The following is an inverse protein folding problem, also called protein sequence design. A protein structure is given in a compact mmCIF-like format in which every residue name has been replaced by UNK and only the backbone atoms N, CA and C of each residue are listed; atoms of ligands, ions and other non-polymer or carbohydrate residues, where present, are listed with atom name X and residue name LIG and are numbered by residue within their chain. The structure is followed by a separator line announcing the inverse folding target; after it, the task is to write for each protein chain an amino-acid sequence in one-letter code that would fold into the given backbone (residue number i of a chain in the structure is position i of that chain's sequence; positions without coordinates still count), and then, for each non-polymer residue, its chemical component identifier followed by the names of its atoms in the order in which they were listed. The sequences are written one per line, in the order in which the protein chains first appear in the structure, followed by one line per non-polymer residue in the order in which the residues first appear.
data_IF_492482927858
#
_entry.id   IF_492482927858
#
_cell.length_a   1.000
_cell.length_b   1.000
_cell.length_c   1.000
_cell.angle_alpha   90.00
_cell.angle_beta   90.00
_cell.angle_gamma   90.00
#
_symmetry.space_group_name_H-M   'P 1'
#
loop_
_entity.id
_entity.type
_entity.pdbx_description
1 polymer ?
#
# COMPACT_ATOMS: atom_id res chain seq x y z
N UNK A 1 -20.58 44.96 -10.56
CA UNK A 1 -21.10 43.98 -11.24
C UNK A 1 -20.53 42.43 -11.03
N UNK A 2 -20.36 42.24 -9.76
CA UNK A 2 -19.20 40.85 -9.18
C UNK A 2 -20.06 39.72 -9.73
N UNK A 3 -19.35 39.06 -10.75
CA UNK A 3 -19.18 38.03 -11.78
C UNK A 3 -18.77 36.88 -10.38
N UNK A 4 -19.54 35.99 -9.61
CA UNK A 4 -18.94 35.07 -8.82
C UNK A 4 -18.75 33.57 -10.35
N UNK A 5 -17.79 33.57 -9.65
CA UNK A 5 -17.33 32.23 -10.95
C UNK A 5 -17.47 31.15 -9.80
N UNK A 6 -18.37 30.01 -10.63
CA UNK A 6 -19.41 29.25 -9.81
C UNK A 6 -17.82 27.99 -10.08
N UNK A 7 -16.70 27.87 -9.81
CA UNK A 7 -15.59 26.81 -9.90
C UNK A 7 -16.56 25.33 -9.21
N UNK A 8 -16.79 24.74 -10.40
CA UNK A 8 -17.74 23.78 -10.13
C UNK A 8 -16.64 22.85 -9.11
N UNK A 9 -17.29 22.24 -7.92
CA UNK A 9 -16.68 21.43 -7.13
C UNK A 9 -17.12 19.85 -7.46
N UNK A 10 -16.66 20.00 -8.73
CA UNK A 10 -16.31 18.27 -9.29
C UNK A 10 -14.69 18.19 -8.61
N UNK A 11 -14.76 17.73 -7.28
CA UNK A 11 -13.41 17.04 -7.25
C UNK A 11 -13.04 15.67 -7.80
N UNK A 12 -11.95 16.42 -8.40
CA UNK A 12 -11.79 15.07 -9.68
C UNK A 12 -11.32 13.37 -8.88
N UNK A 13 -11.62 12.40 -8.78
CA UNK A 13 -11.76 11.50 -8.40
C UNK A 13 -9.97 11.01 -8.08
N UNK A 14 -9.44 11.31 -8.97
CA UNK A 14 -7.60 11.49 -9.03
C UNK A 14 -7.21 12.12 -7.40
N UNK A 15 -8.03 13.28 -7.34
CA UNK A 15 -7.30 14.13 -6.61
C UNK A 15 -7.55 13.80 -5.23
N UNK A 16 -8.87 13.08 -4.88
CA UNK A 16 -8.89 12.50 -3.70
C UNK A 16 -8.27 11.20 -3.67
N UNK A 17 -7.67 10.41 -4.76
CA UNK A 17 -6.70 9.58 -4.31
C UNK A 17 -5.44 9.88 -3.82
N UNK A 18 -5.24 11.19 -4.09
CA UNK A 18 -3.79 11.74 -4.25
C UNK A 18 -3.52 12.35 -2.64
N UNK A 19 -5.24 12.56 -1.96
CA UNK A 19 -5.00 13.44 -0.96
C UNK A 19 -5.32 11.77 0.00
N UNK A 20 -5.58 10.73 0.05
CA UNK A 20 -6.40 9.79 0.87
C UNK A 20 -4.69 8.83 0.81
N UNK A 21 -3.91 8.96 -0.13
CA UNK A 21 -2.13 8.23 -0.54
C UNK A 21 -1.37 8.93 0.39
N UNK A 22 -1.28 10.40 0.62
CA UNK A 22 -0.35 11.04 1.70
C UNK A 22 -1.35 11.27 3.06
N UNK A 23 -2.02 11.34 3.42
CA UNK A 23 -2.77 10.99 4.77
C UNK A 23 -2.30 9.54 5.35
N UNK A 24 -2.80 8.63 4.66
CA UNK A 24 -2.48 7.68 5.13
C UNK A 24 -0.46 6.90 5.11
N UNK A 25 0.55 7.91 4.10
CA UNK A 25 1.42 7.96 4.39
C UNK A 25 2.06 8.31 5.98
N UNK A 26 1.40 9.66 6.01
CA UNK A 26 1.64 10.30 7.30
C UNK A 26 0.94 9.66 8.58
N UNK A 27 -0.22 8.88 8.58
CA UNK A 27 -0.67 8.17 9.56
C UNK A 27 0.37 7.15 9.95
N UNK A 28 1.09 6.26 8.78
CA UNK A 28 2.25 5.08 8.92
C UNK A 28 3.17 5.56 9.70
N UNK A 29 3.58 7.00 9.16
CA UNK A 29 4.59 7.95 9.77
C UNK A 29 4.55 8.20 11.45
N UNK A 30 3.35 8.50 11.78
CA UNK A 30 2.96 8.49 12.84
C UNK A 30 2.83 7.50 13.96
N UNK A 31 2.30 6.33 13.33
CA UNK A 31 2.23 5.32 14.63
C UNK A 31 3.68 4.83 14.59
N UNK A 32 4.64 4.55 13.78
CA UNK A 32 6.00 4.26 13.51
C UNK A 32 6.78 5.12 14.94
N UNK A 33 6.75 6.48 14.75
CA UNK A 33 6.91 7.38 16.16
C UNK A 33 6.44 7.29 17.54
N UNK A 34 4.97 7.31 17.13
CA UNK A 34 4.15 6.52 18.65
C UNK A 34 4.44 5.04 18.96
N UNK A 35 4.98 4.41 18.03
CA UNK A 35 5.25 2.45 18.83
C UNK A 35 7.37 2.57 19.34
N UNK A 36 7.73 4.00 18.41
CA UNK A 36 8.82 4.13 18.91
C UNK A 36 9.27 4.71 20.54
N UNK A 37 8.24 5.63 20.99
CA UNK A 37 7.90 6.55 22.09
C UNK A 37 7.50 4.88 23.00
N UNK A 38 6.64 4.34 22.55
CA UNK A 38 6.30 3.32 23.80
C UNK A 38 7.30 2.16 23.79
N UNK A 39 8.32 1.68 22.59
CA UNK A 39 9.33 0.97 23.15
C UNK A 39 10.50 1.71 23.92
N UNK A 40 10.71 3.09 24.01
CA UNK A 40 11.54 3.54 24.92
C UNK A 40 10.83 3.63 26.25
N UNK A 41 9.69 4.03 26.85
CA UNK A 41 9.05 3.96 27.63
C UNK A 41 9.30 2.59 28.33
N UNK A 42 8.73 1.72 27.53
CA UNK A 42 9.26 0.21 27.98
C UNK A 42 10.37 -0.26 28.50
N UNK A 43 11.35 0.20 27.30
CA UNK A 43 12.72 -0.18 27.61
C UNK A 43 13.26 0.47 29.28
N UNK A 44 12.86 1.20 29.57
CA UNK A 44 13.13 2.10 30.71
C UNK A 44 12.27 1.68 31.95
N UNK A 45 11.17 0.93 31.63
CA UNK A 45 10.47 0.08 32.78
C UNK A 45 10.81 -1.43 33.07
N UNK A 46 11.67 -1.96 31.92
CA UNK A 46 12.27 -2.88 32.21
C UNK A 46 13.34 -2.87 32.89
N UNK A 47 14.35 -1.96 32.83
CA UNK A 47 15.37 -1.96 33.80
C UNK A 47 15.16 -1.29 35.23
N UNK A 48 14.32 -0.86 34.95
CA UNK A 48 13.42 0.00 36.17
C UNK A 48 13.28 -1.38 37.30
N UNK A 49 12.86 -2.18 36.64
CA UNK A 49 12.04 -3.57 36.89
C UNK A 49 13.26 -4.39 37.51
N UNK A 50 13.83 -4.85 36.93
CA UNK A 50 15.31 -5.77 36.92
C UNK A 50 16.05 -4.92 37.94
N UNK A 51 16.07 -3.66 38.06
CA UNK A 51 17.19 -2.86 39.05
C UNK A 51 16.80 -2.09 40.05
N UNK A 52 14.67 -1.86 40.40
CA UNK A 52 14.43 -1.98 41.74
C UNK A 52 13.74 -2.74 42.29
N UNK A 53 13.33 -3.74 41.49
CA UNK A 53 12.30 -5.17 42.29
C UNK A 53 13.49 -6.29 42.41
N UNK A 54 14.83 -6.18 42.23
CA UNK A 54 15.73 -7.42 42.13
C UNK A 54 15.00 -8.73 41.01
N UNK A 55 14.30 -8.21 40.37
CA UNK A 55 13.57 -9.74 39.98
C UNK A 55 14.40 -10.19 39.19
N UNK A 56 14.91 -11.34 39.07
CA UNK A 56 15.96 -12.23 38.83
C UNK A 56 17.51 -11.61 38.79
N UNK A 57 17.81 -11.08 39.59
CA UNK A 57 18.72 -9.99 40.10
C UNK A 57 19.94 -11.09 39.13
N UNK A 58 19.98 -12.17 39.35
CA UNK A 58 21.41 -12.89 39.27
C UNK A 58 21.51 -12.70 37.11
N UNK A 59 20.88 -12.57 36.81
CA UNK A 59 20.71 -12.91 34.96
C UNK A 59 19.71 -11.33 34.32
N UNK A 60 20.58 -10.84 33.44
CA UNK A 60 20.57 -9.76 33.02
C UNK A 60 18.94 -10.00 31.64
N UNK A 61 18.05 -10.49 32.17
CA UNK A 61 16.56 -11.01 31.26
C UNK A 61 16.56 -9.76 30.56
N UNK A 62 16.39 -8.26 31.14
CA UNK A 62 15.67 -6.73 30.43
C UNK A 62 16.85 -6.95 29.15
N UNK A 63 17.96 -7.38 29.16
CA UNK A 63 18.87 -7.63 27.75
C UNK A 63 18.05 -8.20 26.45
N UNK A 64 18.08 -9.26 27.01
CA UNK A 64 17.20 -10.31 25.98
C UNK A 64 16.06 -9.80 25.50
N UNK A 65 15.06 -9.40 26.52
CA UNK A 65 13.75 -8.65 25.95
C UNK A 65 13.80 -7.38 25.53
N UNK A 66 14.98 -6.28 25.61
CA UNK A 66 14.88 -5.01 24.68
C UNK A 66 15.48 -5.69 23.41
N UNK A 67 16.42 -6.29 23.37
CA UNK A 67 17.07 -6.70 21.98
C UNK A 67 16.12 -7.86 21.05
N UNK A 68 15.28 -8.34 21.77
CA UNK A 68 14.02 -9.17 20.75
C UNK A 68 12.88 -8.35 20.51
N UNK A 69 13.00 -6.91 21.48
CA UNK A 69 11.74 -5.82 20.56
C UNK A 69 12.15 -5.11 19.92
N UNK A 70 13.92 -4.69 20.21
CA UNK A 70 14.40 -3.57 19.23
C UNK A 70 14.52 -4.04 17.82
N UNK A 71 14.76 -5.74 18.07
CA UNK A 71 14.74 -6.38 16.38
C UNK A 71 13.03 -6.23 16.01
N UNK A 72 12.43 -6.36 16.63
CA UNK A 72 10.68 -6.26 15.98
C UNK A 72 10.39 -4.67 15.46
N UNK A 73 11.12 -3.65 16.19
CA UNK A 73 10.67 -2.51 15.86
C UNK A 73 11.89 -2.41 14.73
N UNK A 74 12.77 -2.72 14.72
CA UNK A 74 13.57 -2.66 13.49
C UNK A 74 13.08 -2.96 12.33
N UNK A 75 12.31 -4.14 11.97
CA UNK A 75 11.61 -4.82 11.54
C UNK A 75 10.32 -3.96 10.85
N UNK A 76 9.66 -3.39 11.61
CA UNK A 76 8.31 -2.35 11.65
C UNK A 76 8.89 -0.84 11.09
N UNK A 77 9.67 -0.70 11.65
CA UNK A 77 10.92 0.79 10.11
C UNK A 77 11.58 0.59 8.78
N UNK A 78 11.58 -1.04 8.91
CA UNK A 78 12.14 -1.47 7.49
C UNK A 78 11.03 -1.63 6.88
N UNK A 79 9.99 -2.15 6.67
CA UNK A 79 8.66 -2.03 6.45
C UNK A 79 7.91 -0.61 6.29
N UNK A 80 7.55 0.29 6.87
CA UNK A 80 7.46 0.97 6.60
C UNK A 80 8.62 2.69 5.54
N UNK A 81 9.71 2.29 6.05
CA UNK A 81 10.37 2.67 5.18
C UNK A 81 10.91 2.25 3.68
N UNK A 82 10.77 1.04 3.74
CA UNK A 82 11.46 -0.06 2.67
C UNK A 82 10.10 -0.51 1.85
N UNK A 83 10.01 -1.38 2.42
CA UNK A 83 8.53 -2.20 1.86
C UNK A 83 7.41 -1.57 1.05
N UNK A 84 7.01 -0.26 2.45
CA UNK A 84 5.55 0.84 2.11
C UNK A 84 6.40 1.79 0.73
N UNK A 85 7.14 1.99 0.43
CA UNK A 85 8.29 3.09 -0.20
C UNK A 85 8.07 2.07 -1.73
N UNK A 86 8.73 1.14 -1.45
CA UNK A 86 8.48 -0.16 -2.85
C UNK A 86 7.54 -0.79 -3.40
N UNK A 87 7.05 -1.38 -2.96
CA UNK A 87 5.42 -2.21 -2.89
C UNK A 87 4.24 -1.38 -2.31
N UNK A 88 4.18 -0.36 -2.36
CA UNK A 88 2.97 0.65 -1.82
C UNK A 88 2.21 0.64 -3.11
N UNK A 89 1.09 1.33 -3.12
CA UNK A 89 -0.28 1.64 -4.00
C UNK A 89 0.35 1.94 -5.76
N UNK A 90 1.38 2.39 -5.65
CA UNK A 90 2.30 3.00 -7.38
C UNK A 90 2.34 1.69 -7.78
N UNK A 91 3.06 1.21 -6.63
CA UNK A 91 3.91 -0.34 -7.70
C UNK A 91 2.67 -1.65 -8.04
N UNK A 92 1.57 -1.15 -6.89
CA UNK A 92 0.20 -2.23 -6.87
C UNK A 92 -0.31 -1.93 -8.62
N UNK A 93 -0.45 -0.21 -8.65
CA UNK A 93 -1.26 0.49 -9.86
C UNK A 93 -0.66 -0.25 -11.04
N UNK A 94 0.58 0.23 -10.89
CA UNK A 94 1.80 -0.16 -12.41
C UNK A 94 1.47 -1.80 -12.59
N UNK A 95 1.77 -2.79 -11.94
CA UNK A 95 1.45 -4.05 -12.27
C UNK A 95 0.26 -4.45 -12.40
N UNK A 96 -0.87 -3.77 -12.00
CA UNK A 96 -2.16 -3.60 -12.56
C UNK A 96 -2.31 -3.48 -14.03
N UNK A 97 -2.36 -1.91 -14.26
CA UNK A 97 -1.86 -1.43 -15.87
C UNK A 97 -1.30 -2.64 -16.91
N UNK A 98 -0.14 -3.08 -16.23
CA UNK A 98 0.52 -3.83 -17.11
C UNK A 98 -0.08 -5.42 -17.25
N UNK A 99 -0.77 -5.97 -16.31
CA UNK A 99 -1.96 -6.87 -16.54
C UNK A 99 -2.64 -6.61 -16.81
N UNK A 100 -4.08 -5.47 -17.23
CA UNK A 100 -4.68 -5.05 -17.95
C UNK A 100 -4.70 -4.49 -19.44
N UNK A 101 -3.17 -4.42 -19.74
CA UNK A 101 -2.73 -3.87 -20.88
C UNK A 101 -2.57 -5.31 -21.93
N UNK A 102 -1.52 -6.69 -21.00
CA UNK A 102 -1.79 -7.72 -21.54
C UNK A 102 -3.66 -8.36 -22.17
N UNK A 103 -4.02 -8.09 -21.15
CA UNK A 103 -5.47 -8.35 -21.18
C UNK A 103 -6.66 -7.56 -22.57
N UNK A 104 -5.68 -6.89 -22.82
CA UNK A 104 -6.83 -6.18 -23.67
C UNK A 104 -5.88 -6.40 -25.12
N UNK A 105 -4.75 -6.73 -25.56
CA UNK A 105 -4.24 -7.31 -25.97
C UNK A 105 -5.13 -8.66 -27.00
N UNK A 106 -4.82 -9.64 -25.45
CA UNK A 106 -5.32 -11.06 -25.93
C UNK A 106 -6.44 -10.64 -26.25
N UNK A 107 -7.86 -9.91 -26.14
CA UNK A 107 -9.35 -9.20 -26.33
C UNK A 107 -8.78 -8.99 -27.63
N UNK A 108 -7.94 -8.23 -28.21
CA UNK A 108 -8.00 -7.47 -29.46
C UNK A 108 -7.45 -8.88 -31.05
N UNK A 109 -6.14 -9.96 -30.31
CA UNK A 109 -6.28 -11.00 -31.16
C UNK A 109 -7.12 -12.02 -30.90
N UNK A 110 -8.27 -12.38 -29.97
CA UNK A 110 -9.26 -13.14 -30.09
C UNK A 110 -10.19 -12.37 -31.28
N UNK A 111 -10.56 -10.74 -31.47
CA UNK A 111 -11.78 -10.24 -31.91
C UNK A 111 -10.88 -10.26 -33.38
N UNK A 112 -9.97 -10.14 -34.00
CA UNK A 112 -9.41 -10.47 -35.30
C UNK A 112 -9.22 -12.20 -35.67
N UNK A 113 -8.85 -13.27 -34.89
CA UNK A 113 -9.26 -14.34 -35.10
C UNK A 113 -10.58 -14.61 -35.40
N UNK A 114 -11.73 -14.01 -34.66
CA UNK A 114 -13.01 -14.24 -35.07
C UNK A 114 -13.67 -13.41 -36.14
N UNK A 115 -13.07 -12.42 -36.44
CA UNK A 115 -13.45 -12.11 -37.95
C UNK A 115 -12.46 -12.32 -39.05
N UNK A 116 -11.24 -13.67 -38.88
CA UNK A 116 -10.79 -14.12 -39.79
C UNK A 116 -11.41 -15.30 -40.33
N UNK A 117 -12.26 -15.83 -39.33
CA UNK A 117 -12.69 -17.26 -39.12
C UNK A 117 -14.35 -17.08 -39.56
N UNK A 118 -14.57 -16.07 -39.11
CA UNK A 118 -16.44 -15.82 -38.85
C UNK A 118 -16.67 -14.65 -39.86
N UNK A 119 -15.75 -14.26 -41.18
CA UNK A 119 -15.80 -12.84 -42.30
C UNK A 119 -17.73 -12.52 -42.17
N UNK A 120 -17.86 -11.33 -41.64
CA UNK A 120 -19.29 -10.58 -41.89
C UNK A 120 -19.87 -11.10 -42.90
N UNK A 121 -19.29 -11.21 -44.57
CA UNK A 121 -19.37 -11.47 -45.62
C UNK A 121 -20.18 -12.95 -45.90
N UNK A 122 -19.69 -14.01 -44.80
CA UNK A 122 -20.26 -15.40 -45.03
C UNK A 122 -21.69 -15.26 -44.34
N UNK A 123 -22.21 -14.49 -43.46
CA UNK A 123 -23.35 -14.89 -42.41
C UNK A 123 -24.65 -14.09 -43.34
N UNK A 124 -24.29 -13.14 -44.42
CA UNK A 124 -24.85 -12.39 -44.81
C UNK A 124 -25.31 -13.61 -46.58
N UNK A 125 -24.34 -14.15 -46.31
CA UNK A 125 -24.73 -15.55 -48.44
C UNK A 125 -25.46 -16.69 -47.37
N UNK A 126 -25.53 -16.84 -46.09
CA UNK A 126 -26.73 -17.89 -45.80
C UNK A 126 -28.49 -17.14 -45.62
N UNK A 127 -28.76 -16.02 -45.83
CA UNK A 127 -29.98 -15.34 -46.25
C UNK A 127 -30.35 -14.89 -47.23
N UNK A 128 -29.87 -14.96 -48.10
CA UNK A 128 -30.85 -14.93 -49.21
C UNK A 128 -31.33 -16.41 -49.94
N UNK A 129 -32.54 -16.03 -50.02
CA UNK A 129 -33.48 -17.00 -50.02
C UNK A 129 -33.23 -18.11 -51.03
#
# INVERSE_FOLDING_TARGET
MFSKNKNDTHLDPEQHELLETAQNRIKQKKRLYAHFVVFLIGSVFLVLINKILKYWEEYDWFLWAITFWAFLFALHIFNVFVTQRFMGRDWERRQREKLVAKQKERIAELQKEIETDFPLSKINKKKEP
#
